data_IF_280672571343
#
_entry.id   IF_280672571343
#
_cell.length_a   1.000
_cell.length_b   1.000
_cell.length_c   1.000
_cell.angle_alpha   90.00
_cell.angle_beta   90.00
_cell.angle_gamma   90.00
#
_symmetry.space_group_name_H-M   'P 1'
#
loop_
_entity.id
_entity.type
_entity.pdbx_description
1 polymer ?
#
# COMPACT_ATOMS: atom_id res chain seq x y z
N UNK A 1 6.33 -9.65 49.52
CA UNK A 1 5.74 -8.43 48.29
C UNK A 1 6.19 -6.90 47.26
N UNK A 2 6.58 -6.81 48.27
CA UNK A 2 6.95 -5.22 48.29
C UNK A 2 8.54 -5.09 47.19
N UNK A 3 9.38 -6.17 47.37
CA UNK A 3 10.26 -6.25 46.10
C UNK A 3 10.29 -6.79 45.08
N UNK A 4 9.37 -7.58 44.77
CA UNK A 4 8.85 -7.94 43.16
C UNK A 4 8.43 -6.58 42.64
N UNK A 5 7.52 -5.45 43.57
CA UNK A 5 6.71 -4.41 43.00
C UNK A 5 7.98 -3.49 41.97
N UNK A 6 8.80 -3.31 43.33
CA UNK A 6 9.64 -2.38 42.83
C UNK A 6 10.81 -2.66 41.53
N UNK A 7 11.27 -4.28 41.25
CA UNK A 7 11.80 -4.59 40.15
C UNK A 7 11.12 -4.50 38.94
N UNK A 8 9.56 -5.00 38.42
CA UNK A 8 8.64 -4.49 37.83
C UNK A 8 8.46 -2.93 37.41
N UNK A 9 8.77 -2.19 38.83
CA UNK A 9 8.77 -0.39 38.09
C UNK A 9 10.16 -0.19 37.55
N UNK A 10 11.10 -0.92 38.06
CA UNK A 10 12.51 -0.81 37.18
C UNK A 10 12.60 -0.85 36.33
N UNK A 11 12.01 -1.97 35.41
CA UNK A 11 12.20 -2.69 33.86
C UNK A 11 11.29 -1.80 33.56
N UNK A 12 10.01 -1.50 33.93
CA UNK A 12 9.15 -0.31 33.14
C UNK A 12 10.21 0.49 32.60
N UNK A 13 10.41 1.27 33.33
CA UNK A 13 11.14 2.83 33.43
C UNK A 13 12.41 2.82 32.43
N UNK A 14 13.39 1.20 32.59
CA UNK A 14 14.06 0.73 31.54
C UNK A 14 13.88 0.41 30.28
N UNK A 15 12.18 0.08 29.97
CA UNK A 15 12.02 -0.48 28.89
C UNK A 15 11.54 1.21 27.97
N UNK A 16 11.10 2.17 29.12
CA UNK A 16 10.51 3.49 28.23
C UNK A 16 11.57 4.17 27.82
N UNK A 17 13.47 4.18 28.61
CA UNK A 17 14.00 5.11 28.43
C UNK A 17 14.91 3.77 26.63
N UNK A 18 14.31 3.34 26.60
CA UNK A 18 15.58 2.58 25.52
C UNK A 18 14.22 2.36 24.10
N UNK A 19 12.93 3.04 24.60
CA UNK A 19 12.03 2.92 23.17
C UNK A 19 11.99 4.45 22.23
N UNK A 20 13.20 5.35 22.69
CA UNK A 20 13.27 6.44 21.96
C UNK A 20 14.33 6.20 20.75
N UNK A 21 15.18 5.80 20.81
CA UNK A 21 15.99 5.75 19.21
C UNK A 21 15.43 4.40 18.43
N UNK A 22 14.86 3.57 18.80
CA UNK A 22 13.83 2.25 18.09
C UNK A 22 12.88 3.36 17.84
N UNK A 23 11.91 3.74 18.35
CA UNK A 23 11.09 4.18 17.86
C UNK A 23 10.70 5.44 16.87
N UNK A 24 12.42 6.30 16.60
CA UNK A 24 12.50 7.10 16.13
C UNK A 24 12.53 6.16 14.12
N UNK A 25 13.47 5.35 14.52
CA UNK A 25 14.31 4.60 13.48
C UNK A 25 12.88 4.23 13.24
N UNK A 26 11.53 3.39 13.76
CA UNK A 26 10.12 3.11 13.61
C UNK A 26 9.92 4.15 12.69
N UNK A 27 9.64 5.07 13.02
CA UNK A 27 8.99 6.72 12.67
C UNK A 27 9.39 6.78 11.53
N UNK A 28 10.87 7.08 10.80
CA UNK A 28 11.52 7.15 10.27
C UNK A 28 11.21 6.00 8.39
N UNK A 29 11.28 5.11 9.14
CA UNK A 29 11.09 4.03 8.05
C UNK A 29 9.64 3.85 7.67
N UNK A 30 8.84 4.52 8.89
CA UNK A 30 7.82 3.59 8.00
C UNK A 30 6.59 5.53 7.28
N UNK A 31 7.52 6.46 7.86
CA UNK A 31 7.56 7.36 6.89
C UNK A 31 7.41 7.32 5.34
N UNK A 32 8.86 6.94 5.41
CA UNK A 32 9.58 6.69 4.22
C UNK A 32 8.84 5.65 3.13
N UNK A 33 8.69 4.65 3.82
CA UNK A 33 7.80 3.71 3.11
C UNK A 33 6.46 4.29 2.43
N UNK A 34 5.79 4.87 3.82
CA UNK A 34 4.58 5.80 2.93
C UNK A 34 4.48 6.72 1.80
N UNK A 35 5.88 7.40 2.02
CA UNK A 35 6.05 8.51 1.30
C UNK A 35 6.43 7.23 -0.49
N UNK A 36 7.05 6.16 -0.42
CA UNK A 36 7.25 5.88 -1.63
C UNK A 36 6.02 5.46 -2.49
N UNK A 37 5.22 4.44 -1.80
CA UNK A 37 3.57 4.07 -1.50
C UNK A 37 2.96 5.15 -2.34
N UNK A 38 2.83 6.19 -2.20
CA UNK A 38 2.24 7.78 -2.16
C UNK A 38 3.24 7.31 -3.76
N UNK A 39 4.41 7.72 -3.73
CA UNK A 39 5.01 8.08 -5.32
C UNK A 39 5.12 6.82 -6.62
N UNK A 40 4.66 5.83 -6.04
CA UNK A 40 4.55 4.78 -6.67
C UNK A 40 3.36 4.84 -7.81
N UNK A 41 2.47 5.71 -6.98
CA UNK A 41 0.96 6.03 -7.68
C UNK A 41 1.11 7.00 -8.36
N UNK A 42 1.60 7.89 -7.76
CA UNK A 42 1.63 9.24 -8.78
C UNK A 42 2.87 8.93 -10.16
N UNK A 43 3.87 8.34 -9.66
CA UNK A 43 4.40 7.93 -11.17
C UNK A 43 3.93 7.79 -12.38
N UNK A 44 3.10 6.43 -12.05
CA UNK A 44 2.12 6.68 -13.59
C UNK A 44 1.62 7.33 -14.44
N UNK A 45 1.59 8.60 -13.85
CA UNK A 45 1.25 9.74 -14.62
C UNK A 45 1.71 11.21 -15.11
N UNK A 46 3.32 10.47 -14.57
CA UNK A 46 4.47 11.50 -14.84
C UNK A 46 4.60 11.93 -16.50
N UNK A 47 3.28 10.83 -17.80
CA UNK A 47 3.52 11.00 -18.68
C UNK A 47 2.71 12.44 -18.72
N UNK A 48 1.08 12.11 -18.35
CA UNK A 48 0.82 13.40 -18.03
C UNK A 48 0.74 14.66 -17.85
N UNK A 49 1.57 14.66 -16.71
CA UNK A 49 2.38 16.09 -16.14
C UNK A 49 3.17 16.73 -17.25
N UNK A 50 3.72 15.47 -17.65
CA UNK A 50 5.09 15.99 -19.10
C UNK A 50 4.10 17.00 -19.94
N UNK A 51 3.33 15.85 -21.06
CA UNK A 51 2.17 16.80 -21.72
C UNK A 51 1.87 17.77 -21.13
N UNK A 52 1.70 17.94 -20.10
CA UNK A 52 0.46 19.32 -19.74
C UNK A 52 1.10 20.43 -19.26
N UNK A 53 3.10 19.87 -18.94
CA UNK A 53 3.79 21.05 -19.40
C UNK A 53 4.10 21.39 -20.31
N UNK A 54 4.12 21.09 -21.87
CA UNK A 54 4.52 20.84 -22.86
C UNK A 54 6.21 20.58 -22.88
N UNK A 55 6.83 19.91 -22.52
CA UNK A 55 8.21 19.06 -22.31
C UNK A 55 8.01 17.71 -23.26
N UNK A 56 8.83 17.93 -24.37
CA UNK A 56 9.02 17.22 -25.52
C UNK A 56 10.86 16.97 -26.17
N UNK A 57 11.19 15.72 -25.68
CA UNK A 57 12.27 15.63 -26.33
C UNK A 57 12.50 14.52 -27.64
N UNK A 58 13.22 15.17 -28.47
CA UNK A 58 13.60 14.06 -29.63
C UNK A 58 14.01 12.76 -29.44
N UNK A 59 13.17 11.96 -29.16
CA UNK A 59 13.19 10.84 -29.65
C UNK A 59 14.80 9.49 -30.25
N UNK A 60 15.74 9.16 -30.07
CA UNK A 60 16.46 8.39 -30.56
C UNK A 60 15.58 7.42 -32.03
N UNK A 61 16.26 7.00 -32.94
CA UNK A 61 15.35 6.51 -34.11
C UNK A 61 14.25 5.31 -33.77
N UNK A 62 14.73 4.32 -32.86
CA UNK A 62 15.12 3.11 -32.38
C UNK A 62 13.70 3.12 -31.60
N UNK A 63 13.01 4.60 -31.46
CA UNK A 63 11.77 4.75 -30.67
C UNK A 63 10.63 5.65 -31.68
N UNK A 64 10.98 5.21 -33.05
CA UNK A 64 10.07 6.27 -33.94
C UNK A 64 8.37 6.13 -34.13
N UNK A 65 8.18 5.16 -33.37
CA UNK A 65 6.59 4.38 -33.47
C UNK A 65 6.14 4.86 -32.13
N UNK A 66 6.85 5.55 -31.62
CA UNK A 66 6.67 6.28 -29.90
C UNK A 66 6.51 7.34 -30.15
N UNK A 67 5.55 8.50 -29.43
CA UNK A 67 6.06 9.38 -28.88
C UNK A 67 6.07 9.47 -27.68
N UNK A 68 7.03 11.00 -26.99
CA UNK A 68 7.77 10.75 -25.84
C UNK A 68 6.88 10.41 -24.58
N UNK A 69 5.78 11.11 -24.58
CA UNK A 69 5.13 10.54 -23.68
C UNK A 69 4.28 9.31 -23.72
N UNK A 70 4.59 8.56 -24.43
CA UNK A 70 4.23 6.87 -24.54
C UNK A 70 5.36 5.83 -23.66
N UNK A 71 6.74 6.86 -24.30
CA UNK A 71 7.80 6.33 -23.71
C UNK A 71 7.68 6.69 -22.03
N UNK A 72 7.46 7.86 -21.84
CA UNK A 72 7.37 7.67 -19.79
C UNK A 72 6.89 6.99 -19.78
N UNK A 73 5.31 6.93 -20.26
CA UNK A 73 4.60 6.20 -19.50
C UNK A 73 5.07 4.29 -19.31
N UNK A 74 5.35 4.56 -20.60
CA UNK A 74 5.72 2.77 -20.47
C UNK A 74 7.12 2.32 -19.20
N UNK A 75 8.05 3.63 -19.08
CA UNK A 75 8.62 3.24 -18.05
C UNK A 75 8.16 3.54 -16.91
N UNK A 76 7.03 4.28 -16.46
CA UNK A 76 5.96 4.79 -15.03
C UNK A 76 5.68 3.60 -14.86
N UNK A 77 4.81 2.87 -15.93
CA UNK A 77 4.25 1.04 -15.54
C UNK A 77 5.49 0.03 -14.98
N UNK A 78 6.56 0.41 -15.16
CA UNK A 78 8.20 -0.84 -14.78
C UNK A 78 8.67 -0.19 -13.69
N UNK A 79 8.49 1.41 -13.07
CA UNK A 79 9.27 2.24 -12.08
C UNK A 79 8.32 2.05 -10.65
N UNK A 80 6.73 1.99 -11.29
CA UNK A 80 5.88 1.87 -9.81
C UNK A 80 5.81 0.89 -8.93
N UNK A 81 5.95 -0.33 -9.40
CA UNK A 81 5.78 -1.85 -8.86
C UNK A 81 7.43 -1.98 -8.34
N UNK A 82 8.54 -1.63 -8.42
CA UNK A 82 9.52 -0.93 -7.94
C UNK A 82 9.83 -0.40 -6.90
N UNK A 83 8.96 0.47 -6.78
CA UNK A 83 9.00 1.62 -5.50
C UNK A 83 8.17 0.70 -4.50
N UNK A 84 7.34 0.45 -5.17
CA UNK A 84 6.15 -0.72 -4.03
C UNK A 84 7.05 -1.55 -3.67
N UNK A 85 7.20 -2.42 -4.19
CA UNK A 85 8.72 -3.90 -3.83
C UNK A 85 9.73 -3.02 -2.70
N UNK A 86 10.18 -2.00 -2.72
CA UNK A 86 11.01 -1.50 -1.72
C UNK A 86 10.44 -1.29 -0.32
N UNK A 87 8.59 -0.21 -0.88
CA UNK A 87 8.05 0.33 0.37
C UNK A 87 7.87 -1.10 1.16
N UNK A 88 7.32 -1.76 0.52
CA UNK A 88 6.80 -3.06 1.33
C UNK A 88 7.80 -3.81 2.39
N UNK A 89 9.24 -3.81 2.04
CA UNK A 89 10.18 -3.94 3.07
C UNK A 89 10.12 -2.72 4.44
N UNK A 90 9.55 -1.98 4.11
CA UNK A 90 9.35 -0.90 5.05
C UNK A 90 8.26 -0.69 6.21
N UNK A 91 7.67 -0.35 7.26
CA UNK A 91 6.46 -0.03 7.94
C UNK A 91 5.63 0.65 7.70
N UNK A 92 5.15 0.77 6.47
CA UNK A 92 4.20 1.62 5.35
C UNK A 92 2.98 1.56 5.94
N UNK A 93 2.09 2.80 6.17
CA UNK A 93 1.03 3.03 6.57
C UNK A 93 -0.10 2.78 5.40
N UNK A 94 -0.83 1.55 5.80
CA UNK A 94 -1.94 0.74 5.20
C UNK A 94 -2.62 1.80 3.81
N UNK A 95 -2.93 2.78 4.72
CA UNK A 95 -3.88 3.89 4.02
C UNK A 95 -3.06 4.47 2.77
N UNK A 96 -1.40 4.43 2.71
CA UNK A 96 -1.39 4.76 1.82
C UNK A 96 -1.49 4.27 0.42
N UNK A 97 -1.58 2.58 0.44
CA UNK A 97 -2.00 2.31 -0.47
C UNK A 97 -3.33 1.92 -1.54
N UNK A 98 -4.26 3.29 -0.87
CA UNK A 98 -4.76 3.67 -1.29
C UNK A 98 -4.99 4.42 -3.13
N UNK A 99 -4.16 4.81 -2.81
CA UNK A 99 -3.62 5.55 -3.85
C UNK A 99 -2.55 4.25 -5.25
N UNK A 100 -1.87 3.74 -4.84
CA UNK A 100 -1.47 2.60 -6.35
C UNK A 100 -2.89 1.85 -6.15
N UNK A 101 -3.27 1.86 -5.03
CA UNK A 101 -4.82 1.04 -5.61
C UNK A 101 -5.65 1.50 -6.70
N UNK A 102 -5.82 2.62 -6.40
CA UNK A 102 -6.70 3.89 -7.27
C UNK A 102 -6.10 3.41 -8.62
N UNK A 103 -4.85 3.70 -8.41
CA UNK A 103 -4.13 4.30 -10.03
C UNK A 103 -4.01 3.12 -11.22
N UNK A 104 -3.45 1.89 -10.12
CA UNK A 104 -3.67 0.67 -11.26
C UNK A 104 -5.25 0.07 -11.49
N UNK A 105 -6.19 0.42 -10.77
CA UNK A 105 -7.51 -0.27 -10.79
C UNK A 105 -7.83 0.91 -12.36
N UNK A 106 -7.31 2.36 -12.30
CA UNK A 106 -7.74 3.52 -13.41
C UNK A 106 -6.98 2.97 -14.79
N UNK A 107 -5.89 2.12 -14.78
CA UNK A 107 -5.02 1.88 -15.39
C UNK A 107 -6.01 0.19 -16.31
N UNK A 108 -5.95 -0.10 -15.45
CA UNK A 108 -6.73 -2.00 -16.04
C UNK A 108 -7.79 -1.17 -16.47
N UNK A 109 -8.73 0.07 -16.23
CA UNK A 109 -10.32 0.15 -16.77
C UNK A 109 -9.86 0.65 -18.00
N UNK A 110 -8.39 1.61 -18.34
CA UNK A 110 -7.82 2.27 -19.35
C UNK A 110 -7.79 0.98 -20.63
N UNK A 111 -7.12 -0.14 -20.23
CA UNK A 111 -7.08 -1.32 -20.76
C UNK A 111 -7.84 -2.21 -21.22
N UNK A 112 -9.35 -2.12 -20.59
CA UNK A 112 -10.22 -2.77 -20.63
C UNK A 112 -11.56 -2.53 -21.81
N UNK A 113 -11.26 -1.10 -21.31
CA UNK A 113 -12.37 -0.08 -22.19
C UNK A 113 -11.79 0.42 -23.18
N UNK A 114 -12.21 -0.03 -24.82
CA UNK A 114 -11.76 1.17 -25.90
C UNK A 114 -12.78 2.07 -25.85
N UNK A 115 -12.11 3.16 -25.51
CA UNK A 115 -12.13 4.31 -24.92
C UNK A 115 -13.31 5.37 -26.30
N UNK A 116 -13.44 4.54 -27.16
CA UNK A 116 -14.28 5.37 -28.40
C UNK A 116 -15.70 4.33 -27.97
N UNK A 117 -16.00 3.33 -26.90
CA UNK A 117 -16.99 3.27 -27.21
C UNK A 117 -17.94 3.51 -25.73
N UNK A 118 -17.04 3.38 -25.01
CA UNK A 118 -17.32 3.44 -23.28
C UNK A 118 -16.84 4.94 -22.74
N UNK A 119 -18.16 5.89 -22.51
CA UNK A 119 -18.35 6.89 -22.03
C UNK A 119 -17.07 7.38 -20.87
N UNK A 120 -16.10 8.31 -21.80
CA UNK A 120 -15.07 8.61 -21.29
C UNK A 120 -14.72 9.48 -19.52
N UNK A 121 -16.32 10.20 -19.26
CA UNK A 121 -16.22 10.78 -17.81
C UNK A 121 -16.49 9.88 -16.94
N UNK A 122 -16.62 8.85 -17.39
CA UNK A 122 -17.02 7.72 -15.90
C UNK A 122 -16.27 6.69 -15.75
N UNK A 123 -15.15 6.81 -16.17
CA UNK A 123 -13.83 5.70 -16.05
C UNK A 123 -13.14 6.24 -14.73
N UNK A 124 -13.54 7.42 -14.33
CA UNK A 124 -12.69 7.62 -12.83
C UNK A 124 -13.75 7.14 -12.08
N UNK A 125 -15.01 7.38 -12.17
CA UNK A 125 -15.68 6.97 -10.99
C UNK A 125 -16.35 5.51 -10.97
N UNK A 126 -15.63 4.62 -12.50
CA UNK A 126 -15.78 3.21 -12.41
C UNK A 126 -14.58 2.38 -11.22
N UNK A 127 -13.75 3.70 -11.98
CA UNK A 127 -11.92 3.01 -10.83
C UNK A 127 -11.70 3.18 -9.25
N UNK A 128 -12.95 4.48 -9.21
CA UNK A 128 -13.07 4.70 -7.68
C UNK A 128 -14.21 3.61 -7.36
N UNK A 129 -15.40 2.94 -8.03
CA UNK A 129 -16.26 2.20 -7.49
C UNK A 129 -15.44 0.81 -7.19
N UNK A 130 -14.85 0.52 -7.92
CA UNK A 130 -14.03 -0.80 -8.38
C UNK A 130 -12.93 -0.82 -7.03
N UNK A 131 -12.27 0.38 -7.10
CA UNK A 131 -11.59 0.35 -5.16
C UNK A 131 -12.20 0.22 -4.28
N UNK A 132 -13.42 0.87 -3.67
CA UNK A 132 -14.38 0.80 -2.67
C UNK A 132 -14.66 -0.57 -2.67
N UNK A 133 -15.49 -1.18 -3.47
CA UNK A 133 -15.21 -3.18 -3.83
C UNK A 133 -14.19 -3.68 -2.82
N UNK A 134 -13.11 -3.71 -3.67
CA UNK A 134 -12.10 -4.15 -3.29
C UNK A 134 -11.65 -4.18 -1.98
N UNK A 135 -11.51 -2.66 -1.35
CA UNK A 135 -11.47 -2.95 0.33
C UNK A 135 -12.43 -3.28 0.77
N UNK A 136 -13.83 -2.65 0.39
CA UNK A 136 -14.99 -3.71 1.13
C UNK A 136 -14.67 -5.48 1.24
N UNK A 137 -14.13 -6.10 0.14
CA UNK A 137 -14.40 -7.27 -0.24
C UNK A 137 -12.92 -7.75 0.67
N UNK A 138 -11.63 -7.02 0.59
CA UNK A 138 -10.45 -7.29 1.31
C UNK A 138 -10.97 -6.88 2.81
N UNK A 139 -11.47 -6.50 3.56
CA UNK A 139 -12.29 -5.66 5.30
C UNK A 139 -13.49 -7.14 5.36
N UNK A 140 -14.02 -7.50 4.42
CA UNK A 140 -15.04 -8.55 5.06
C UNK A 140 -14.15 -9.72 4.84
N UNK A 141 -13.60 -10.20 4.36
CA UNK A 141 -12.04 -11.19 4.18
C UNK A 141 -11.78 -11.20 5.92
N UNK A 142 -10.77 -10.14 5.76
CA UNK A 142 -10.14 -10.49 7.18
C UNK A 142 -11.13 -10.25 8.27
N UNK A 143 -12.31 -9.77 8.35
CA UNK A 143 -12.92 -9.99 9.68
C UNK A 143 -13.51 -11.73 9.83
N UNK A 144 -13.76 -12.15 8.82
CA UNK A 144 -13.83 -13.31 8.74
C UNK A 144 -12.90 -14.44 9.13
N UNK A 145 -11.83 -14.14 9.33
CA UNK A 145 -10.43 -14.91 9.01
C UNK A 145 -10.41 -14.70 10.25
N UNK A 146 -10.46 -13.28 11.07
CA UNK A 146 -10.26 -12.88 12.69
C UNK A 146 -11.19 -13.94 13.37
N UNK A 147 -12.72 -13.50 12.96
CA UNK A 147 -13.32 -14.55 13.80
C UNK A 147 -13.12 -16.24 13.45
N UNK A 148 -12.89 -16.50 12.07
CA UNK A 148 -12.37 -18.11 12.90
C UNK A 148 -10.95 -18.35 13.55
N UNK A 149 -10.34 -17.27 13.79
CA UNK A 149 -8.91 -17.49 14.45
C UNK A 149 -9.33 -17.78 16.07
N UNK A 150 -10.20 -16.88 16.16
CA UNK A 150 -10.80 -16.84 17.21
C UNK A 150 -11.61 -17.87 18.02
N UNK A 151 -12.50 -18.39 16.91
CA UNK A 151 -12.59 -19.27 17.45
C UNK A 151 -12.45 -21.14 17.60
N UNK A 152 -10.64 -21.27 16.76
CA UNK A 152 -9.89 -21.99 17.31
C UNK A 152 -9.67 -22.01 18.39
N UNK A 153 -8.77 -20.98 18.79
CA UNK A 153 -8.29 -20.28 19.95
C UNK A 153 -9.26 -20.84 21.18
N UNK A 154 -10.58 -19.94 21.29
CA UNK A 154 -11.51 -20.64 22.37
C UNK A 154 -11.49 -22.07 22.41
N UNK A 155 -11.53 -22.86 21.34
CA UNK A 155 -11.89 -24.29 21.16
C UNK A 155 -10.61 -25.09 21.73
N UNK A 156 -9.21 -24.70 21.42
CA UNK A 156 -7.89 -25.01 22.35
C UNK A 156 -7.99 -24.57 23.56
N UNK A 157 -8.64 -23.31 24.48
CA UNK A 157 -8.39 -23.30 25.26
C UNK A 157 -9.67 -24.23 26.62
N UNK A 158 -10.52 -24.68 25.71
CA UNK A 158 -11.78 -25.38 26.61
C UNK A 158 -10.96 -26.65 26.84
N UNK A 159 -10.67 -27.41 25.92
CA UNK A 159 -9.54 -28.62 25.67
C UNK A 159 -8.37 -28.93 26.82
N UNK A 160 -8.01 -27.21 26.90
CA UNK A 160 -6.71 -27.51 27.59
C UNK A 160 -7.57 -27.85 29.27
N UNK A 161 -8.36 -26.59 29.18
CA UNK A 161 -8.68 -26.92 30.98
C UNK A 161 -9.85 -28.09 31.23
N UNK A 162 -10.09 -28.98 30.17
CA UNK A 162 -10.81 -30.06 30.34
C UNK A 162 -9.92 -31.33 30.68
N UNK A 163 -8.34 -30.83 30.26
CA UNK A 163 -7.21 -31.70 30.22
C UNK A 163 -6.36 -31.87 31.94
N UNK A 164 -6.87 -30.17 32.44
CA UNK A 164 -6.30 -30.16 33.86
C UNK A 164 -6.75 -30.31 34.70
N UNK A 165 -7.93 -31.24 34.98
CA UNK A 165 -9.11 -31.58 35.78
C UNK A 165 -9.27 -33.15 36.06
#
# INVERSE_FOLDING_TARGET
>A
MAKKSQKLTRQKLKDQETVSPSQFNFLKSSFLGTVLVILSGIVLYTDKIIGFLDINFSLPSRYDSYDFETLIWSISVTVSPLLLIIAAHLKTKLIAYVVPLYSYTLQLWFIIYDLNIVDKQYTYFYALGTCILIIFVWTAYNKKEKESITREIEKKKRVLSENEL
#
